data_IF_787404224650
#
_entry.id   IF_787404224650
#
_cell.length_a   1.000
_cell.length_b   1.000
_cell.length_c   1.000
_cell.angle_alpha   90.00
_cell.angle_beta   90.00
_cell.angle_gamma   90.00
#
_symmetry.space_group_name_H-M   'P 1'
#
loop_
_entity.id
_entity.type
_entity.pdbx_description
1 polymer ?
#
# COMPACT_ATOMS: atom_id res chain seq x y z
N UNK A 1 -11.21 -17.22 7.79
CA UNK A 1 -10.78 -17.94 6.41
C UNK A 1 -9.24 -17.14 6.52
N UNK A 2 -8.15 -18.39 5.58
CA UNK A 2 -7.30 -17.97 5.79
C UNK A 2 -7.10 -17.06 4.24
N UNK A 3 -6.00 -16.43 4.63
CA UNK A 3 -5.74 -15.21 3.54
C UNK A 3 -5.29 -15.84 1.91
N UNK A 4 -4.98 -14.86 1.11
CA UNK A 4 -5.11 -15.49 -0.56
C UNK A 4 -3.87 -14.44 -0.76
N UNK A 5 -2.69 -14.76 -0.99
CA UNK A 5 -1.54 -14.59 -1.42
C UNK A 5 -1.10 -14.71 -2.78
N UNK A 6 -0.83 -13.69 -3.67
CA UNK A 6 -0.10 -13.85 -4.90
C UNK A 6 0.84 -13.53 -4.71
N UNK A 7 1.48 -14.48 -5.25
CA UNK A 7 3.09 -14.53 -6.12
C UNK A 7 3.78 -14.40 -7.10
N UNK A 8 4.50 -13.42 -7.67
CA UNK A 8 4.29 -13.72 -9.37
C UNK A 8 6.40 -13.15 -9.52
N UNK A 9 7.13 -14.24 -9.48
CA UNK A 9 7.82 -13.90 -9.87
C UNK A 9 9.17 -14.65 -10.65
N UNK A 10 9.79 -14.28 -11.47
CA UNK A 10 10.28 -15.67 -12.46
C UNK A 10 11.46 -16.28 -12.08
N UNK A 11 12.36 -15.96 -10.87
CA UNK A 11 13.10 -16.83 -10.17
C UNK A 11 12.49 -17.81 -9.18
N UNK A 12 12.08 -18.64 -9.50
CA UNK A 12 11.63 -20.12 -8.86
C UNK A 12 12.06 -20.43 -7.37
N UNK A 13 13.55 -20.16 -7.09
CA UNK A 13 13.82 -20.44 -5.91
C UNK A 13 13.02 -19.40 -4.92
N UNK A 14 13.16 -18.11 -5.63
CA UNK A 14 12.52 -17.13 -4.66
C UNK A 14 11.38 -17.43 -4.44
N UNK A 15 10.08 -17.75 -5.25
CA UNK A 15 8.81 -17.84 -5.46
C UNK A 15 8.89 -18.93 -4.75
N UNK A 16 9.57 -20.34 -4.73
CA UNK A 16 9.34 -21.06 -3.66
C UNK A 16 9.62 -21.65 -2.40
N UNK A 17 10.77 -20.64 -2.34
CA UNK A 17 10.85 -20.10 -0.65
C UNK A 17 9.95 -19.32 0.09
N UNK A 18 9.52 -18.20 -0.79
CA UNK A 18 8.05 -17.55 -0.11
C UNK A 18 7.29 -18.05 0.06
N UNK A 19 6.80 -18.98 -0.97
CA UNK A 19 5.45 -20.12 -0.89
C UNK A 19 5.35 -20.88 0.67
N UNK A 20 6.87 -21.70 0.94
CA UNK A 20 6.87 -22.32 2.01
C UNK A 20 6.66 -21.67 3.50
N UNK A 21 7.45 -20.58 3.12
CA UNK A 21 6.99 -19.30 4.45
C UNK A 21 5.92 -19.01 4.93
N UNK A 22 5.18 -18.48 3.78
CA UNK A 22 4.11 -18.03 3.65
C UNK A 22 2.82 -19.14 3.77
N UNK A 23 2.56 -20.32 3.94
CA UNK A 23 2.23 -21.51 3.98
C UNK A 23 2.11 -21.95 5.83
N UNK A 24 3.54 -21.75 6.16
CA UNK A 24 4.13 -21.96 7.60
C UNK A 24 2.86 -20.68 8.51
N UNK A 25 2.77 -19.97 7.53
CA UNK A 25 2.02 -19.17 8.53
C UNK A 25 0.54 -19.15 8.19
N UNK A 26 0.02 -20.25 7.71
CA UNK A 26 -1.58 -20.51 6.98
C UNK A 26 -1.82 -19.58 5.88
N UNK A 27 -1.07 -19.21 5.17
CA UNK A 27 -1.85 -18.46 3.79
C UNK A 27 -2.25 -19.46 3.08
N UNK A 28 -3.22 -19.30 1.88
CA UNK A 28 -3.52 -19.60 0.81
C UNK A 28 -2.21 -18.54 -0.48
N UNK A 29 -1.59 -19.64 -1.06
CA UNK A 29 -0.92 -18.67 -1.39
C UNK A 29 -1.09 -19.62 -3.13
N UNK A 30 -1.02 -18.83 -4.03
CA UNK A 30 -0.80 -18.80 -5.40
C UNK A 30 0.12 -18.19 -6.20
N UNK A 31 1.13 -19.32 -6.64
CA UNK A 31 2.23 -19.22 -7.61
C UNK A 31 2.62 -19.11 -8.93
N UNK A 32 2.83 -17.96 -9.37
CA UNK A 32 2.97 -18.11 -11.03
C UNK A 32 4.42 -17.49 -11.14
N UNK A 33 5.16 -17.53 -12.52
CA UNK A 33 6.53 -17.29 -12.98
C UNK A 33 6.55 -16.05 -14.03
N UNK A 34 5.45 -16.03 -14.40
CA UNK A 34 4.88 -14.79 -15.30
C UNK A 34 3.96 -14.50 -15.34
N UNK A 35 3.50 -13.00 -15.67
CA UNK A 35 2.46 -12.28 -15.68
C UNK A 35 0.72 -12.74 -16.25
N UNK A 36 1.06 -13.16 -17.32
CA UNK A 36 0.36 -14.13 -18.35
C UNK A 36 -0.99 -15.39 -17.50
N UNK A 37 0.32 -15.91 -17.14
CA UNK A 37 -0.57 -17.68 -16.04
C UNK A 37 -1.07 -16.96 -15.39
N UNK A 38 -0.61 -16.08 -14.47
CA UNK A 38 -1.37 -14.81 -12.94
C UNK A 38 -3.04 -14.35 -13.57
N UNK A 39 -2.81 -13.85 -14.75
CA UNK A 39 -4.09 -13.28 -14.99
C UNK A 39 -5.39 -13.74 -14.83
N UNK A 40 -5.86 -15.05 -15.18
CA UNK A 40 -6.76 -15.43 -14.53
C UNK A 40 -7.01 -15.98 -12.61
N UNK A 41 -6.32 -15.74 -12.16
CA UNK A 41 -6.20 -15.68 -11.10
C UNK A 41 -6.05 -13.92 -9.87
N UNK A 42 -5.90 -13.18 -11.05
CA UNK A 42 -5.68 -11.60 -10.76
C UNK A 42 -7.40 -11.18 -11.03
N UNK A 43 -7.71 -11.46 -12.31
CA UNK A 43 -9.53 -11.22 -12.79
C UNK A 43 -10.32 -11.92 -11.62
N UNK A 44 -10.50 -13.39 -10.98
CA UNK A 44 -10.90 -13.69 -10.22
C UNK A 44 -11.61 -12.81 -9.20
N UNK A 45 -10.55 -12.17 -8.60
CA UNK A 45 -10.60 -11.10 -7.30
C UNK A 45 -10.53 -11.50 -6.05
N UNK A 46 -10.49 -13.10 -5.96
CA UNK A 46 -10.34 -13.42 -4.69
C UNK A 46 -8.71 -13.63 -4.40
N UNK A 47 -7.88 -12.36 -4.04
CA UNK A 47 -6.63 -12.59 -3.57
C UNK A 47 -6.89 -10.89 -2.38
N UNK A 48 -6.01 -11.12 -1.51
CA UNK A 48 -5.75 -10.58 -0.20
C UNK A 48 -4.76 -9.69 -0.62
N UNK A 49 -3.46 -10.17 -0.98
CA UNK A 49 -2.12 -9.28 -1.25
C UNK A 49 -1.51 -10.18 -2.50
N UNK A 50 -1.26 -9.22 -2.82
CA UNK A 50 0.40 -9.67 -3.62
C UNK A 50 1.50 -9.39 -4.03
N UNK A 51 2.54 -10.26 -4.28
CA UNK A 51 4.11 -10.43 -4.04
C UNK A 51 4.54 -10.59 -5.60
N UNK A 52 4.90 -9.28 -6.12
CA UNK A 52 5.49 -9.17 -7.65
C UNK A 52 6.71 -8.54 -8.13
N UNK A 53 7.66 -9.33 -8.58
CA UNK A 53 8.32 -9.08 -9.06
C UNK A 53 9.16 -8.30 -9.81
N UNK A 54 9.64 -7.06 -10.33
CA UNK A 54 9.63 -6.03 -11.10
C UNK A 54 9.79 -6.94 -12.73
N UNK A 55 10.73 -7.40 -12.73
CA UNK A 55 11.92 -8.21 -14.00
C UNK A 55 11.10 -9.62 -14.45
N UNK A 56 9.54 -9.26 -15.10
CA UNK A 56 9.30 -10.46 -15.33
C UNK A 56 9.83 -10.71 -16.93
N UNK A 57 9.34 -12.21 -17.17
CA UNK A 57 9.61 -12.28 -18.85
C UNK A 57 9.11 -11.47 -20.04
N UNK A 58 7.79 -11.48 -19.42
CA UNK A 58 6.61 -11.02 -20.25
C UNK A 58 5.98 -10.04 -20.03
N UNK A 59 6.11 -8.81 -18.86
CA UNK A 59 5.48 -7.72 -18.56
C UNK A 59 6.59 -7.52 -17.61
N UNK A 60 6.73 -5.86 -17.19
CA UNK A 60 7.31 -5.49 -16.55
C UNK A 60 6.11 -5.46 -15.36
N UNK A 61 6.72 -6.36 -13.94
CA UNK A 61 5.78 -5.89 -13.01
C UNK A 61 5.04 -4.45 -12.53
N UNK A 62 5.71 -3.28 -13.23
CA UNK A 62 5.29 -2.31 -12.75
C UNK A 62 3.83 -1.87 -13.18
N UNK A 63 3.58 -2.48 -14.50
CA UNK A 63 2.62 -2.70 -15.62
C UNK A 63 1.50 -3.14 -14.84
N UNK A 64 2.35 -4.31 -14.71
CA UNK A 64 1.34 -5.42 -14.34
C UNK A 64 0.52 -4.85 -12.94
N UNK A 65 0.94 -3.86 -11.97
CA UNK A 65 0.85 -3.28 -10.48
C UNK A 65 -0.09 -2.32 -11.51
N UNK A 66 0.11 -1.51 -12.17
CA UNK A 66 -0.77 -0.98 -12.45
C UNK A 66 -2.61 -1.62 -13.03
N UNK A 67 -2.43 -2.52 -14.10
CA UNK A 67 -3.22 -3.06 -14.47
C UNK A 67 -3.83 -3.62 -13.23
N UNK A 68 -3.47 -4.50 -12.02
CA UNK A 68 -4.24 -4.66 -10.77
C UNK A 68 -5.07 -3.43 -10.32
N UNK A 69 -4.45 -2.40 -10.45
CA UNK A 69 -5.22 -0.86 -9.75
C UNK A 69 -5.59 -0.27 -10.46
N UNK A 70 -6.19 -0.54 -11.83
CA UNK A 70 -7.40 -0.14 -12.19
C UNK A 70 -8.68 -0.81 -11.72
N UNK A 71 -8.95 -2.31 -11.29
CA UNK A 71 -9.72 -2.66 -10.53
C UNK A 71 -9.82 -3.03 -9.09
N UNK A 72 -8.59 -3.47 -8.38
CA UNK A 72 -8.44 -3.78 -7.24
C UNK A 72 -7.74 -2.80 -6.39
N UNK A 73 -8.01 -2.94 -5.00
CA UNK A 73 -7.38 -1.86 -3.90
C UNK A 73 -6.25 -2.94 -3.17
N UNK A 74 -6.39 -4.32 -3.44
CA UNK A 74 -5.59 -4.84 -2.22
C UNK A 74 -4.15 -4.83 -2.21
N UNK A 75 -3.09 -5.02 -1.24
CA UNK A 75 -2.08 -4.67 -1.08
C UNK A 75 -1.39 -4.97 -1.93
N UNK A 76 -0.39 -4.79 -2.47
CA UNK A 76 0.68 -4.94 -2.97
C UNK A 76 2.41 -4.52 -2.89
N UNK A 77 2.97 -5.21 -2.83
CA UNK A 77 4.65 -5.04 -2.48
C UNK A 77 5.13 -5.70 -3.36
N UNK A 78 6.03 -4.62 -4.19
CA UNK A 78 7.15 -5.23 -5.42
C UNK A 78 8.65 -5.66 -4.63
N UNK A 79 8.91 -6.98 -4.84
CA UNK A 79 10.23 -7.30 -5.44
C UNK A 79 11.14 -6.83 -6.10
N UNK A 80 12.57 -6.13 -5.69
CA UNK A 80 13.29 -5.27 -6.49
C UNK A 80 14.61 -5.90 -6.42
N UNK A 81 15.40 -6.19 -7.62
CA UNK A 81 17.13 -6.28 -7.72
C UNK A 81 17.31 -4.62 -7.28
N UNK A 82 18.58 -4.71 -6.73
CA UNK A 82 18.82 -3.63 -5.73
C UNK A 82 18.83 -2.18 -7.27
N UNK A 83 18.25 -1.26 -7.39
CA UNK A 83 17.41 -0.27 -8.05
C UNK A 83 17.61 0.80 -7.54
N UNK A 84 18.08 1.91 -8.52
CA UNK A 84 18.44 3.34 -8.06
C UNK A 84 17.10 3.73 -7.44
N UNK A 85 17.49 5.31 -6.70
CA UNK A 85 16.20 5.45 -5.51
C UNK A 85 14.96 6.38 -6.64
N UNK A 86 15.62 6.33 -8.04
CA UNK A 86 14.09 6.72 -8.59
C UNK A 86 14.07 5.90 -9.30
N UNK A 87 14.16 4.21 -9.00
CA UNK A 87 13.00 2.95 -9.58
C UNK A 87 11.81 2.95 -8.45
N UNK A 88 12.56 2.80 -7.26
CA UNK A 88 11.73 2.70 -6.02
C UNK A 88 10.50 3.58 -5.93
N UNK A 89 10.70 5.04 -6.57
CA UNK A 89 9.67 6.35 -6.40
C UNK A 89 8.88 6.06 -7.80
N UNK A 90 9.24 5.47 -8.70
CA UNK A 90 8.80 5.16 -10.07
C UNK A 90 7.66 4.23 -9.97
N UNK A 91 8.26 2.96 -9.51
CA UNK A 91 7.11 2.02 -8.87
C UNK A 91 5.88 2.33 -7.76
N UNK A 92 6.29 3.26 -6.69
CA UNK A 92 5.44 3.61 -5.78
C UNK A 92 4.93 4.63 -6.41
N UNK A 93 4.92 5.38 -7.15
CA UNK A 93 3.94 6.11 -8.40
C UNK A 93 3.15 5.56 -9.21
N UNK A 94 3.28 4.09 -9.49
CA UNK A 94 2.15 3.37 -10.08
C UNK A 94 1.65 2.25 -9.20
N UNK A 95 1.66 2.26 -7.97
CA UNK A 95 0.33 1.98 -7.16
C UNK A 95 0.69 1.21 -6.03
N UNK A 96 2.34 0.96 -5.84
CA UNK A 96 2.54 -0.12 -5.11
C UNK A 96 2.38 0.30 -3.35
N UNK A 97 2.33 -1.20 -2.73
CA UNK A 97 2.30 -0.10 -1.07
C UNK A 97 3.18 -0.27 -0.37
N UNK A 98 4.53 -0.88 -1.14
CA UNK A 98 5.36 -1.66 -0.15
C UNK A 98 6.51 -2.01 -1.28
N UNK A 99 8.22 -2.17 -1.03
CA UNK A 99 8.97 -2.51 -1.45
C UNK A 99 10.09 -3.53 -0.72
N UNK A 100 10.33 -4.39 -1.49
CA UNK A 100 11.59 -4.94 -1.02
C UNK A 100 12.74 -5.23 -1.65
N UNK A 101 13.68 -4.70 -1.30
CA UNK A 101 14.71 -5.20 -1.79
C UNK A 101 15.56 -6.64 -2.27
N UNK A 102 15.86 -7.39 -3.43
CA UNK A 102 16.59 -8.15 -3.23
C UNK A 102 18.03 -7.82 -3.04
N UNK A 103 19.06 -9.27 -2.83
CA UNK A 103 18.52 -9.92 -1.97
C UNK A 103 17.78 -9.15 -0.33
N UNK A 104 16.74 -10.48 0.52
CA UNK A 104 15.91 -10.25 1.23
C UNK A 104 16.01 -11.22 2.23
N UNK A 105 15.78 -10.99 2.89
CA UNK A 105 15.31 -12.10 4.05
C UNK A 105 14.01 -12.85 4.05
N UNK A 106 13.86 -14.10 4.03
CA UNK A 106 12.30 -14.04 3.72
C UNK A 106 11.02 -14.05 5.35
N UNK A 107 12.01 -13.73 6.33
CA UNK A 107 11.07 -12.99 7.60
C UNK A 107 10.90 -12.10 7.38
N UNK A 108 11.47 -11.15 6.51
CA UNK A 108 11.46 -9.19 6.02
C UNK A 108 9.77 -8.87 5.40
N UNK A 109 10.17 -10.10 3.99
CA UNK A 109 9.06 -10.40 3.32
C UNK A 109 7.43 -10.73 4.43
N UNK A 110 7.66 -11.21 5.10
CA UNK A 110 6.42 -12.18 6.16
C UNK A 110 6.22 -11.43 6.78
N UNK A 111 7.05 -10.31 7.55
CA UNK A 111 6.58 -9.04 8.60
C UNK A 111 6.04 -8.13 7.77
N UNK A 112 6.53 -7.63 6.54
CA UNK A 112 5.32 -6.55 5.72
C UNK A 112 4.01 -7.17 4.93
N UNK A 113 4.08 -8.91 4.82
CA UNK A 113 3.03 -9.44 4.21
C UNK A 113 2.05 -9.04 5.73
N UNK A 114 2.54 -9.52 7.02
CA UNK A 114 1.50 -8.98 8.09
C UNK A 114 1.14 -8.05 8.36
N UNK A 115 1.83 -6.69 7.99
CA UNK A 115 1.83 -5.39 8.52
C UNK A 115 0.54 -5.05 7.15
N UNK A 116 0.51 -5.51 6.04
CA UNK A 116 -0.13 -5.21 5.10
C UNK A 116 -1.35 -5.43 5.37
N UNK A 117 -1.92 -7.04 5.54
CA UNK A 117 -3.30 -7.68 5.47
C UNK A 117 -3.56 -7.19 7.10
N UNK A 118 -2.93 -7.19 8.11
CA UNK A 118 -3.01 -6.52 9.45
C UNK A 118 -3.88 -5.28 8.98
N UNK A 119 -3.13 -4.13 8.19
CA UNK A 119 -4.01 -2.84 7.76
C UNK A 119 -5.01 -2.83 7.06
N UNK A 120 -5.19 -3.82 6.01
CA UNK A 120 -6.24 -3.70 5.20
C UNK A 120 -7.29 -4.96 5.86
N UNK A 121 -7.50 -5.80 7.01
CA UNK A 121 -8.25 -6.32 7.70
C UNK A 121 -8.34 -5.65 9.14
N UNK A 122 -7.45 -4.77 9.46
CA UNK A 122 -7.88 -4.02 10.48
C UNK A 122 -9.03 -2.62 10.07
N UNK A 123 -9.10 -2.61 9.08
CA UNK A 123 -9.92 -2.01 8.08
C UNK A 123 -11.01 -2.15 7.49
N UNK A 124 -11.59 -3.74 7.58
CA UNK A 124 -12.81 -4.59 7.16
C UNK A 124 -13.44 -4.10 8.13
N UNK A 125 -14.88 -4.44 7.77
CA UNK A 125 -15.84 -3.65 8.86
C UNK A 125 -16.02 -4.96 9.39
N UNK A 126 -15.41 -5.42 10.60
CA UNK A 126 -15.64 -6.59 11.70
C UNK A 126 -14.81 -5.89 12.77
N UNK A 127 -15.67 -5.61 13.58
CA UNK A 127 -15.42 -5.65 15.53
C UNK A 127 -14.30 -3.99 15.64
N UNK A 128 -14.92 -3.05 16.43
CA UNK A 128 -14.60 -1.97 16.92
C UNK A 128 -15.86 -1.99 18.17
N UNK A 129 -14.76 -2.27 19.77
CA UNK A 129 -15.35 -2.11 20.72
C UNK A 129 -14.52 -0.85 21.15
N UNK A 130 -14.49 0.16 20.62
CA UNK A 130 -13.49 1.29 21.33
C UNK A 130 -14.20 2.70 21.09
N UNK A 131 -14.92 3.61 21.36
CA UNK A 131 -15.23 4.82 20.95
C UNK A 131 -14.35 5.78 20.28
N UNK A 132 -14.19 5.20 18.84
CA UNK A 132 -13.37 6.65 18.03
C UNK A 132 -14.33 6.48 17.31
N UNK A 133 -14.20 8.40 16.59
CA UNK A 133 -15.20 8.72 15.81
C UNK A 133 -15.17 8.15 14.69
N UNK A 134 -16.42 7.63 13.89
CA UNK A 134 -16.13 6.42 13.20
C UNK A 134 -16.44 7.29 11.78
N UNK A 135 -16.23 8.72 12.16
CA UNK A 135 -16.37 9.73 10.59
C UNK A 135 -15.43 10.55 10.96
N UNK A 136 -14.08 10.66 10.24
CA UNK A 136 -13.36 12.23 10.15
C UNK A 136 -13.72 12.99 8.84
N UNK A 137 -14.32 14.02 8.96
CA UNK A 137 -14.14 14.90 8.36
C UNK A 137 -13.81 16.28 8.23
N UNK A 138 -13.34 16.76 6.92
CA UNK A 138 -12.68 17.99 6.69
C UNK A 138 -13.20 18.79 5.63
N UNK A 139 -13.95 20.22 5.58
CA UNK A 139 -14.15 20.79 3.82
C UNK A 139 -15.09 19.72 3.48
N UNK A 140 -15.13 19.39 2.75
CA UNK A 140 -15.85 18.32 1.80
C UNK A 140 -14.80 16.87 1.74
N UNK A 141 -13.92 16.96 2.53
CA UNK A 141 -13.23 15.27 2.49
C UNK A 141 -13.75 14.83 4.16
N UNK A 142 -14.45 13.41 3.71
CA UNK A 142 -15.09 12.55 4.68
C UNK A 142 -14.68 11.14 4.28
N UNK A 143 -13.77 11.11 5.56
CA UNK A 143 -13.16 9.26 6.09
C UNK A 143 -13.65 8.46 6.80
N UNK A 144 -14.74 7.38 6.33
CA UNK A 144 -15.13 6.74 7.20
C UNK A 144 -13.92 5.93 8.13
N UNK A 145 -13.99 5.42 9.28
CA UNK A 145 -12.96 4.45 9.66
C UNK A 145 -13.48 3.43 9.59
N UNK A 146 -14.84 2.73 10.01
CA UNK A 146 -15.42 1.28 10.53
C UNK A 146 -15.97 1.19 8.70
N UNK A 147 -16.53 1.95 8.12
CA UNK A 147 -16.52 0.99 6.46
C UNK A 147 -15.21 1.15 5.35
N UNK A 148 -14.37 2.41 5.98
CA UNK A 148 -13.53 2.36 4.96
C UNK A 148 -13.28 3.03 3.67
N UNK A 149 -14.78 3.89 3.48
CA UNK A 149 -14.76 4.33 2.75
C UNK A 149 -13.82 6.09 2.68
N UNK A 150 -13.97 6.60 1.61
CA UNK A 150 -12.94 7.88 1.44
C UNK A 150 -14.58 8.60 0.16
N UNK A 151 -15.09 9.64 0.85
CA UNK A 151 -16.11 10.49 0.03
C UNK A 151 -15.42 11.91 -0.46
N UNK A 152 -15.09 12.25 -1.36
CA UNK A 152 -15.14 13.97 -1.84
C UNK A 152 -16.08 14.37 -2.47
N UNK A 153 -16.54 15.69 -1.36
CA UNK A 153 -17.85 16.02 -1.92
C UNK A 153 -18.75 14.92 -2.31
N UNK A 154 -18.76 14.05 -2.00
CA UNK A 154 -20.29 12.90 -1.87
C UNK A 154 -19.91 12.06 -2.69
N UNK A 155 -19.06 12.58 -3.45
CA UNK A 155 -18.41 10.87 -4.31
C UNK A 155 -17.37 10.28 -3.68
N UNK A 156 -17.63 8.62 -4.32
CA UNK A 156 -16.29 7.92 -3.93
C UNK A 156 -14.94 8.04 -4.58
N UNK A 157 -13.75 7.98 -3.37
CA UNK A 157 -12.73 8.32 -3.90
C UNK A 157 -12.12 7.02 -3.27
N UNK A 158 -11.40 5.98 -4.56
CA UNK A 158 -10.97 4.87 -4.00
C UNK A 158 -8.91 4.73 -3.81
N UNK A 159 -8.97 4.92 -2.87
CA UNK A 159 -8.14 4.54 -1.76
C UNK A 159 -7.60 3.29 -1.46
N UNK A 160 -5.86 3.07 -1.65
CA UNK A 160 -5.39 1.45 -1.25
C UNK A 160 -5.49 1.91 0.27
N UNK A 161 -5.00 0.70 0.70
CA UNK A 161 -4.97 0.54 2.27
C UNK A 161 -3.67 1.45 3.27
N UNK A 162 -2.50 1.38 2.08
CA UNK A 162 -1.56 2.71 2.61
C UNK A 162 -2.25 4.07 2.85
N UNK A 163 -2.31 4.78 1.51
CA UNK A 163 -2.98 5.88 1.48
C UNK A 163 -4.01 6.16 2.25
N UNK A 164 -5.16 5.16 2.44
CA UNK A 164 -6.27 5.48 3.75
C UNK A 164 -5.40 5.49 5.04
N UNK A 165 -4.29 4.86 5.11
CA UNK A 165 -3.81 5.04 6.64
C UNK A 165 -3.28 6.04 6.84
N UNK A 166 -2.58 6.68 5.74
CA UNK A 166 -2.07 8.52 5.56
C UNK A 166 -2.62 8.89 6.15
N UNK A 167 -4.03 9.08 4.91
CA UNK A 167 -4.84 9.85 4.88
C UNK A 167 -5.73 10.25 6.67
N UNK A 168 -5.86 8.66 6.98
CA UNK A 168 -6.34 8.85 8.15
C UNK A 168 -5.77 9.40 9.46
N UNK A 169 -4.25 9.24 9.41
CA UNK A 169 -3.26 9.70 10.67
C UNK A 169 -3.16 11.15 10.18
N UNK A 170 -3.33 11.74 9.30
CA UNK A 170 -3.51 13.15 8.83
C UNK A 170 -4.68 13.83 9.53
N UNK A 171 -5.46 13.36 9.05
CA UNK A 171 -7.04 13.85 9.23
C UNK A 171 -7.17 13.44 11.02
N UNK A 172 -7.00 12.65 11.41
CA UNK A 172 -7.02 12.49 13.25
C UNK A 172 -6.29 13.61 13.79
N UNK A 173 -5.30 13.87 12.96
CA UNK A 173 -4.23 15.19 13.70
C UNK A 173 -4.61 16.46 13.30
N UNK A 174 -5.57 16.80 12.35
CA UNK A 174 -5.78 17.85 11.84
C UNK A 174 -5.72 19.76 12.45
N UNK A 175 -4.90 20.03 11.68
CA UNK A 175 -4.48 21.52 11.99
C UNK A 175 -2.79 21.39 12.67
N UNK A 176 -2.54 19.99 13.25
CA UNK A 176 -1.19 19.92 13.44
C UNK A 176 -0.40 19.56 12.27
N UNK A 177 0.90 19.60 12.52
CA UNK A 177 1.84 18.59 11.08
C UNK A 177 2.48 17.77 12.00
N UNK A 178 2.10 16.62 10.81
CA UNK A 178 2.80 15.30 11.31
C UNK A 178 3.96 15.34 10.21
N UNK A 179 4.90 14.66 11.02
CA UNK A 179 5.80 14.78 10.61
C UNK A 179 6.31 13.50 9.94
N UNK A 180 7.11 13.11 8.70
CA UNK A 180 7.57 12.49 7.85
C UNK A 180 7.78 11.32 8.88
N UNK A 181 8.56 11.08 10.26
CA UNK A 181 8.97 9.69 10.73
C UNK A 181 7.47 9.35 11.67
N UNK A 182 6.91 10.45 12.27
CA UNK A 182 5.26 9.94 12.04
C UNK A 182 4.47 9.23 11.64
N UNK A 183 4.26 10.05 10.31
CA UNK A 183 3.80 8.78 9.62
C UNK A 183 4.38 7.50 9.00
N UNK A 184 5.18 7.42 8.85
CA UNK A 184 6.25 6.05 8.42
C UNK A 184 5.69 5.33 9.86
N UNK A 185 5.98 5.06 10.99
CA UNK A 185 5.67 4.78 12.43
C UNK A 185 4.20 4.44 12.47
N UNK A 186 3.56 5.23 12.42
CA UNK A 186 1.95 5.21 12.92
C UNK A 186 1.53 4.04 11.35
N UNK A 187 1.95 4.39 9.71
CA UNK A 187 1.84 3.48 9.26
C UNK A 187 2.48 2.03 9.01
N UNK A 188 3.86 2.14 8.93
CA UNK A 188 4.32 0.97 8.80
C UNK A 188 4.54 0.08 10.64
N UNK A 189 4.40 0.68 11.58
CA UNK A 189 5.52 0.58 12.53
C UNK A 189 6.64 0.01 12.95
N UNK A 190 7.38 0.04 11.90
CA UNK A 190 8.83 -0.17 11.35
C UNK A 190 9.67 1.04 12.20
N UNK A 191 11.18 0.89 11.81
CA UNK A 191 12.12 1.90 11.78
C UNK A 191 12.06 2.86 11.16
N UNK A 192 12.19 3.45 11.14
CA UNK A 192 12.24 4.46 10.17
C UNK A 192 13.53 5.01 10.12
N UNK A 193 14.12 4.67 9.39
CA UNK A 193 15.29 4.99 8.20
C UNK A 193 15.28 5.82 6.82
N UNK A 194 15.95 7.16 7.22
CA UNK A 194 15.80 8.11 6.09
C UNK A 194 15.44 8.13 4.55
N UNK A 195 16.19 7.39 4.39
CA UNK A 195 15.91 6.20 2.88
C UNK A 195 14.16 6.61 2.61
N UNK A 196 13.35 6.28 3.82
CA UNK A 196 12.46 5.73 3.64
C UNK A 196 10.88 6.62 3.08
N UNK A 197 11.65 8.14 3.08
CA UNK A 197 10.72 9.30 3.02
C UNK A 197 10.56 9.40 1.74
N UNK A 198 11.15 9.09 0.61
CA UNK A 198 10.17 9.17 -0.66
C UNK A 198 9.49 7.90 -0.54
N UNK A 199 9.22 7.26 -0.10
CA UNK A 199 7.80 6.57 0.09
C UNK A 199 6.56 7.11 0.76
N UNK A 200 6.86 7.66 1.92
CA UNK A 200 5.84 8.71 1.98
C UNK A 200 5.06 9.45 0.97
N UNK A 201 6.18 10.65 0.67
CA UNK A 201 6.22 11.81 -0.54
C UNK A 201 5.14 11.10 -1.67
N UNK A 202 5.42 9.77 -2.22
CA UNK A 202 4.76 9.22 -3.44
C UNK A 202 3.25 9.32 -3.08
N UNK A 203 2.74 8.56 -2.42
CA UNK A 203 1.90 8.31 -1.18
C UNK A 203 1.01 9.33 -1.29
N UNK A 204 1.53 10.38 -0.98
CA UNK A 204 0.72 12.14 -0.51
C UNK A 204 0.60 12.44 -2.07
N UNK A 205 1.40 12.12 -2.85
CA UNK A 205 1.31 12.59 -4.57
C UNK A 205 -0.05 11.82 -4.94
N UNK A 206 0.00 11.06 -4.38
CA UNK A 206 -1.18 9.95 -4.99
C UNK A 206 -2.54 10.38 -4.29
N UNK A 207 -2.47 10.39 -3.37
CA UNK A 207 -3.92 11.48 -2.46
C UNK A 207 -4.08 12.16 -2.76
N UNK A 208 -3.57 13.01 -3.67
CA UNK A 208 -3.55 14.45 -3.89
C UNK A 208 -4.01 14.52 -5.58
N UNK A 209 -3.53 13.56 -6.31
CA UNK A 209 -3.98 13.40 -7.25
C UNK A 209 -5.38 12.77 -7.40
N UNK A 210 -5.61 11.90 -6.42
CA UNK A 210 -7.32 11.34 -5.84
C UNK A 210 -8.03 12.08 -5.39
N UNK A 211 -7.88 13.10 -4.33
CA UNK A 211 -8.73 13.97 -3.88
C UNK A 211 -8.68 15.24 -4.90
N UNK A 212 -7.88 15.95 -5.95
CA UNK A 212 -8.19 16.38 -6.71
C UNK A 212 -6.97 17.75 -6.20
N UNK A 213 -6.37 17.81 -5.32
CA UNK A 213 -5.70 18.33 -4.50
C UNK A 213 -4.17 19.05 -5.02
N UNK A 214 -3.95 20.15 -5.42
CA UNK A 214 -2.93 20.32 -5.95
C UNK A 214 -1.72 20.88 -5.17
N UNK A 215 -0.65 20.20 -5.13
CA UNK A 215 0.97 21.09 -4.80
C UNK A 215 0.81 22.41 -4.29
N UNK A 216 0.50 23.11 -5.35
CA UNK A 216 0.81 24.52 -5.74
C UNK A 216 -0.23 25.82 -4.41
N UNK A 217 -1.38 24.96 -4.63
CA UNK A 217 -2.63 25.74 -3.82
C UNK A 217 -3.18 24.20 -3.17
N UNK A 218 -2.82 23.71 -2.27
CA UNK A 218 -3.80 22.84 -1.40
C UNK A 218 -4.68 23.17 -0.91
N UNK A 219 -5.62 22.49 -1.23
CA UNK A 219 -7.33 22.54 -0.56
C UNK A 219 -7.15 21.57 0.78
N UNK A 220 -6.67 20.52 0.78
CA UNK A 220 -6.75 19.30 1.82
C UNK A 220 -4.59 18.81 2.45
N UNK A 221 -4.29 18.47 1.69
CA UNK A 221 -2.59 18.09 2.23
C UNK A 221 -1.69 19.61 1.75
N UNK A 222 -1.44 20.01 2.82
CA UNK A 222 -0.38 20.76 2.91
C UNK A 222 1.11 20.24 3.30
N UNK A 223 1.64 20.58 2.20
CA UNK A 223 3.49 20.40 2.77
C UNK A 223 4.24 21.32 3.52
N UNK A 224 4.67 20.61 4.80
CA UNK A 224 5.41 21.82 5.68
C UNK A 224 7.16 21.42 5.45
N UNK A 225 7.61 22.33 4.55
CA UNK A 225 8.63 21.75 4.18
C UNK A 225 9.75 21.96 5.14
N UNK A 226 10.72 20.94 5.31
CA UNK A 226 11.44 19.68 5.90
C UNK A 226 11.02 19.36 7.66
N UNK A 227 9.63 19.21 7.71
CA UNK A 227 8.83 18.74 8.64
C UNK A 227 7.74 17.54 8.53
N UNK A 228 6.90 18.21 7.62
CA UNK A 228 6.37 16.82 7.27
C UNK A 228 4.81 17.16 6.20
N UNK A 229 3.83 16.70 7.07
CA UNK A 229 2.55 17.19 6.63
C UNK A 229 1.59 17.41 7.03
N UNK A 230 0.25 18.45 6.70
CA UNK A 230 -1.08 18.57 7.48
C UNK A 230 -1.95 18.87 6.80
N UNK A 231 -3.56 19.25 7.55
CA UNK A 231 -4.63 19.42 6.61
C UNK A 231 -5.15 20.30 7.62
#
# INVERSE_FOLDING_TARGET
MSEKILIIDDEQDIADLLEVYLKNENYIVYKFYCATDAMSCIESGDIDLAILDIMLPDMNGFSLCQLIRKKYTYPIIMLTAKIEETDKITGLTLGADDYVTKPFRPLEVIARVKAQLRRYKKYSPSIITEKVPSELSYNKLCLNVQTHECLLDGEPVSLTPTEFSILHVILSNAGNVVSIEELFHAVWKDEYYSKNSSTITVHIRHLREKLNDTSDTPQYIKTIWGVGYKI
#
